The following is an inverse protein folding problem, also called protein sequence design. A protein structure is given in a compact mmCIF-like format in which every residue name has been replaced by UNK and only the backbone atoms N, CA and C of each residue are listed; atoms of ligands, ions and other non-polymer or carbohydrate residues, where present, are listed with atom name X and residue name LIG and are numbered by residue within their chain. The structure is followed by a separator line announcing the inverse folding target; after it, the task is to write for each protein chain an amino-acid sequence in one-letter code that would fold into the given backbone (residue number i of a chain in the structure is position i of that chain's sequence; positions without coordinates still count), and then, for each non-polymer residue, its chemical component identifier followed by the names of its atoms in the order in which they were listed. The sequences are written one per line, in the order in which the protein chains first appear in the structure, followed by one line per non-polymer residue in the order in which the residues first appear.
data_IF_660236190664
#
_entry.id   IF_660236190664
#
_cell.length_a   1.000
_cell.length_b   1.000
_cell.length_c   1.000
_cell.angle_alpha   90.00
_cell.angle_beta   90.00
_cell.angle_gamma   90.00
#
_symmetry.space_group_name_H-M   'P 1'
#
loop_
_entity.id
_entity.type
_entity.pdbx_description
1 polymer ?
#
# COMPACT_ATOMS: atom_id res chain seq x y z
N UNK A 1 -16.53 11.93 76.69
CA UNK A 1 -14.89 12.19 76.37
C UNK A 1 -14.41 11.69 74.66
N UNK A 2 -13.62 12.46 74.43
CA UNK A 2 -12.50 13.07 72.96
C UNK A 2 -13.44 11.78 71.83
N UNK A 3 -13.67 13.16 70.90
CA UNK A 3 -13.27 13.13 69.38
C UNK A 3 -11.95 11.65 68.70
N UNK A 4 -12.23 11.31 67.54
CA UNK A 4 -11.02 11.07 66.62
C UNK A 4 -11.65 10.23 65.32
N UNK A 5 -10.95 10.21 64.65
CA UNK A 5 -11.66 10.94 63.23
C UNK A 5 -11.89 9.71 61.83
N UNK A 6 -12.38 10.06 61.25
CA UNK A 6 -12.99 8.99 59.77
C UNK A 6 -11.60 8.99 59.00
N UNK A 7 -11.62 7.49 58.25
CA UNK A 7 -10.80 7.36 57.56
C UNK A 7 -11.77 6.75 56.60
N UNK A 8 -11.75 7.41 55.03
CA UNK A 8 -12.31 7.62 54.09
C UNK A 8 -11.48 6.07 52.85
N UNK A 9 -12.36 5.09 52.69
CA UNK A 9 -12.12 3.91 51.34
C UNK A 9 -12.41 4.67 50.67
N UNK A 10 -11.42 5.52 49.45
CA UNK A 10 -11.79 5.51 48.39
C UNK A 10 -11.97 4.25 47.03
N UNK A 11 -13.28 4.00 46.55
CA UNK A 11 -13.56 2.90 45.91
C UNK A 11 -12.71 3.59 44.63
N UNK A 12 -11.21 3.10 44.21
CA UNK A 12 -11.18 3.18 42.83
C UNK A 12 -11.72 2.47 41.52
N UNK A 13 -12.41 2.72 41.25
CA UNK A 13 -13.32 2.38 39.79
C UNK A 13 -12.42 1.67 39.21
N UNK A 14 -13.36 0.55 38.10
CA UNK A 14 -12.96 0.17 37.18
C UNK A 14 -12.06 0.70 35.92
N UNK A 15 -10.77 0.73 35.78
CA UNK A 15 -10.26 1.44 34.09
C UNK A 15 -11.21 0.31 33.09
N UNK A 16 -11.95 0.45 32.96
CA UNK A 16 -12.24 0.48 31.44
C UNK A 16 -10.99 0.04 30.25
N UNK A 17 -10.75 -0.71 29.89
CA UNK A 17 -9.93 -1.28 28.73
C UNK A 17 -10.96 -1.58 27.75
N UNK A 18 -11.34 -0.30 27.10
CA UNK A 18 -11.66 -0.06 25.85
C UNK A 18 -11.16 -0.33 24.77
N UNK A 19 -11.49 -1.79 24.26
CA UNK A 19 -11.07 -2.38 23.29
C UNK A 19 -11.54 -1.14 22.20
N UNK A 20 -11.36 -0.34 21.71
CA UNK A 20 -11.33 0.68 21.17
C UNK A 20 -11.39 -0.13 19.50
N UNK A 21 -11.97 -1.37 18.80
CA UNK A 21 -12.74 -0.85 17.23
C UNK A 21 -12.10 0.37 16.81
N UNK A 22 -10.36 0.79 16.43
CA UNK A 22 -10.48 1.85 15.65
C UNK A 22 -11.03 1.95 14.32
N UNK A 23 -12.10 2.42 14.29
CA UNK A 23 -13.04 2.59 13.19
C UNK A 23 -12.17 3.69 12.22
N UNK A 24 -11.68 2.71 11.19
CA UNK A 24 -10.51 3.88 10.54
C UNK A 24 -11.59 5.33 10.25
N UNK A 25 -10.47 6.22 10.75
CA UNK A 25 -10.83 7.44 10.53
C UNK A 25 -11.13 8.37 9.15
N UNK A 26 -10.39 7.83 8.35
CA UNK A 26 -10.76 8.01 6.94
C UNK A 26 -10.01 6.79 5.80
N UNK A 27 -10.82 7.23 4.42
CA UNK A 27 -10.49 6.64 2.90
C UNK A 27 -8.90 6.31 3.48
N UNK A 28 -8.59 5.71 2.57
CA UNK A 28 -7.04 4.94 2.08
C UNK A 28 -6.80 4.91 0.45
N UNK A 29 -7.84 5.59 -0.64
CA UNK A 29 -7.43 5.51 -1.58
C UNK A 29 -6.03 5.46 -2.24
N UNK A 30 -5.71 4.96 -3.37
CA UNK A 30 -4.41 4.76 -3.65
C UNK A 30 -3.58 6.44 -4.29
N UNK A 31 -2.93 7.24 -4.30
CA UNK A 31 -2.18 8.27 -4.32
C UNK A 31 -1.73 8.51 -5.64
N UNK A 32 -2.56 9.65 -6.77
CA UNK A 32 -2.42 9.42 -8.22
C UNK A 32 -2.22 10.90 -8.41
N UNK A 33 -1.26 11.08 -9.12
CA UNK A 33 -1.31 12.52 -10.09
C UNK A 33 -2.91 12.95 -10.87
N UNK A 34 -2.70 14.17 -10.28
CA UNK A 34 -4.23 14.68 -11.43
C UNK A 34 -3.73 16.38 -11.56
N UNK A 35 -5.48 17.32 -11.92
CA UNK A 35 -4.98 18.11 -11.91
C UNK A 35 -4.86 18.95 -10.24
N UNK A 36 -5.73 18.47 -9.31
CA UNK A 36 -5.31 18.57 -7.75
C UNK A 36 -4.67 18.21 -7.16
N UNK A 37 -3.67 17.19 -7.43
CA UNK A 37 -3.09 16.19 -6.30
C UNK A 37 -1.97 15.93 -6.99
N UNK A 38 -0.74 15.89 -6.56
CA UNK A 38 0.50 15.97 -6.14
C UNK A 38 1.18 14.65 -5.40
N UNK A 39 2.45 14.15 -6.04
CA UNK A 39 2.76 13.61 -5.94
C UNK A 39 4.38 13.30 -5.82
N UNK A 40 5.05 13.23 -4.58
CA UNK A 40 6.65 12.91 -4.48
C UNK A 40 7.26 11.90 -3.75
N UNK A 41 7.48 10.55 -4.87
CA UNK A 41 8.45 9.61 -3.97
C UNK A 41 9.68 9.87 -3.04
N UNK A 42 9.96 9.05 -2.08
CA UNK A 42 10.83 9.38 -1.26
C UNK A 42 11.82 8.10 -1.33
N UNK A 43 11.38 7.41 -2.35
CA UNK A 43 11.92 5.90 -2.74
C UNK A 43 13.82 6.53 -2.67
N UNK A 44 14.91 5.58 -2.83
CA UNK A 44 16.30 5.98 -2.75
C UNK A 44 16.89 5.56 -1.46
N UNK A 45 17.80 6.32 -1.03
CA UNK A 45 18.70 5.65 0.19
C UNK A 45 18.36 6.36 1.13
N UNK A 46 17.81 6.21 2.42
CA UNK A 46 17.29 6.53 3.68
C UNK A 46 18.98 6.24 4.50
N UNK A 47 19.47 7.19 5.52
CA UNK A 47 20.33 7.06 6.91
C UNK A 47 19.32 5.69 7.78
N UNK A 48 20.10 4.81 8.61
CA UNK A 48 19.26 3.44 8.82
C UNK A 48 20.46 3.38 10.12
N UNK A 49 19.93 2.91 10.83
CA UNK A 49 20.35 2.64 12.23
C UNK A 49 19.63 1.27 12.96
N UNK A 50 20.06 0.44 13.32
CA UNK A 50 19.33 -0.67 14.42
C UNK A 50 19.67 -0.61 15.49
N UNK A 51 18.85 -0.41 16.78
CA UNK A 51 19.09 0.03 18.20
C UNK A 51 19.45 -1.92 18.73
N UNK A 52 20.51 -1.49 18.77
CA UNK A 52 21.19 -3.24 19.70
C UNK A 52 21.41 -2.89 20.91
N UNK A 53 20.99 -1.73 21.70
CA UNK A 53 21.05 -1.45 23.51
C UNK A 53 20.21 -3.01 23.80
N UNK A 54 20.75 -3.43 24.97
CA UNK A 54 20.36 -4.71 25.47
C UNK A 54 18.84 -4.57 25.44
N UNK A 55 18.25 -3.39 26.11
CA UNK A 55 17.05 -3.73 26.18
C UNK A 55 15.68 -3.08 25.26
N UNK A 56 16.55 -3.14 23.53
CA UNK A 56 16.43 -2.84 22.29
C UNK A 56 16.07 -1.05 22.47
N UNK A 57 16.03 0.02 23.49
CA UNK A 57 15.24 1.15 23.86
C UNK A 57 15.86 2.26 23.51
N UNK A 58 17.20 1.92 23.53
CA UNK A 58 18.27 3.46 23.87
C UNK A 58 17.48 4.42 22.81
N UNK A 59 17.46 4.31 21.30
CA UNK A 59 17.01 5.27 20.94
C UNK A 59 15.43 6.63 21.19
N UNK A 60 14.80 5.56 22.11
CA UNK A 60 13.35 6.47 22.66
C UNK A 60 13.81 7.11 23.82
N UNK A 61 14.80 6.48 24.70
CA UNK A 61 15.15 6.99 25.96
C UNK A 61 16.25 7.92 25.25
N UNK A 62 17.06 8.13 24.23
CA UNK A 62 17.80 9.11 23.90
C UNK A 62 17.42 10.20 22.77
N UNK A 63 15.81 9.74 22.56
CA UNK A 63 15.22 10.46 21.84
C UNK A 63 15.84 10.96 20.17
N UNK A 64 16.25 9.77 19.84
CA UNK A 64 16.96 9.85 18.42
C UNK A 64 16.57 10.67 17.60
N UNK A 65 14.83 10.96 17.56
CA UNK A 65 14.36 11.73 16.45
C UNK A 65 13.91 13.00 16.77
N UNK A 66 14.61 13.82 17.64
CA UNK A 66 14.65 14.95 18.23
C UNK A 66 15.49 15.76 17.03
N UNK A 67 16.95 15.44 16.68
CA UNK A 67 18.05 15.39 15.91
C UNK A 67 18.46 14.52 14.59
N UNK A 68 19.03 15.04 13.44
CA UNK A 68 19.68 14.06 12.72
C UNK A 68 20.23 13.20 13.19
N UNK A 69 19.66 11.75 12.85
CA UNK A 69 19.67 10.29 13.03
C UNK A 69 21.86 10.13 13.61
N UNK A 70 22.17 10.99 12.35
CA UNK A 70 23.90 10.76 11.82
C UNK A 70 24.24 11.46 13.56
N UNK A 71 23.25 12.63 13.79
CA UNK A 71 24.15 13.24 15.64
C UNK A 71 23.99 12.32 16.68
N UNK A 72 23.14 11.14 16.64
CA UNK A 72 23.12 10.56 17.41
C UNK A 72 23.94 8.80 17.68
N UNK A 73 24.40 8.93 16.82
CA UNK A 73 25.81 7.75 16.48
C UNK A 73 25.90 7.50 15.16
N UNK A 74 26.81 6.38 14.52
CA UNK A 74 26.85 6.28 13.19
C UNK A 74 25.23 5.56 12.28
N UNK A 75 25.63 5.77 11.36
CA UNK A 75 24.52 5.13 10.36
C UNK A 75 24.81 4.85 9.18
N UNK A 76 24.31 4.07 8.83
CA UNK A 76 24.33 3.20 7.09
C UNK A 76 23.27 3.87 6.27
N UNK A 77 23.19 3.80 5.02
CA UNK A 77 22.48 3.94 3.75
C UNK A 77 21.83 2.56 3.71
N UNK A 78 20.54 2.58 3.75
CA UNK A 78 19.14 1.44 3.60
C UNK A 78 18.47 1.83 2.14
N UNK A 79 18.73 1.14 1.21
CA UNK A 79 17.61 1.20 -0.20
C UNK A 79 15.91 1.65 0.94
N UNK A 80 14.74 1.93 -0.06
CA UNK A 80 13.68 1.81 0.44
C UNK A 80 12.76 2.01 -1.09
N UNK A 81 12.16 1.22 -1.46
CA UNK A 81 11.81 -0.02 -0.99
C UNK A 81 13.19 -1.15 -0.52
N UNK A 82 13.24 -1.59 0.61
CA UNK A 82 13.59 -2.97 0.49
C UNK A 82 13.39 -3.51 1.82
N UNK A 83 13.61 -4.71 2.28
CA UNK A 83 13.73 -5.46 3.41
C UNK A 83 15.19 -5.06 3.97
N UNK A 84 15.76 -4.69 5.26
CA UNK A 84 17.13 -4.81 5.38
C UNK A 84 18.22 -5.84 5.44
N UNK A 85 17.46 -6.62 5.72
CA UNK A 85 17.95 -7.70 6.18
C UNK A 85 19.00 -8.41 5.36
N UNK A 86 19.05 -8.39 4.12
CA UNK A 86 20.14 -8.88 3.46
C UNK A 86 20.69 -8.02 2.23
N UNK A 87 20.51 -6.62 2.92
CA UNK A 87 21.65 -5.38 2.22
C UNK A 87 22.86 -5.27 2.53
N UNK A 88 22.89 -5.67 3.93
CA UNK A 88 24.69 -5.87 4.72
C UNK A 88 25.35 -6.92 4.77
N UNK A 89 26.48 -7.11 5.14
CA UNK A 89 27.01 -8.59 5.44
C UNK A 89 27.19 -8.43 6.67
N UNK A 90 26.49 -7.80 7.58
CA UNK A 90 26.41 -7.93 9.24
C UNK A 90 25.21 -9.18 9.41
N UNK A 91 25.49 -10.57 9.75
CA UNK A 91 24.55 -11.32 10.24
C UNK A 91 23.75 -11.15 11.45
N UNK A 92 24.46 -10.33 12.82
CA UNK A 92 23.67 -9.87 13.26
C UNK A 92 22.21 -8.93 12.77
N UNK A 93 22.60 -7.90 11.95
CA UNK A 93 21.72 -7.17 11.18
C UNK A 93 20.41 -7.80 10.64
N UNK A 94 20.77 -9.25 9.92
CA UNK A 94 19.78 -10.03 8.96
C UNK A 94 18.88 -10.68 10.21
N UNK A 95 19.42 -11.10 11.58
CA UNK A 95 18.59 -11.86 12.27
C UNK A 95 17.87 -10.62 13.44
N UNK A 96 18.14 -9.31 13.25
CA UNK A 96 17.81 -8.55 14.22
C UNK A 96 16.47 -8.23 14.76
N UNK A 97 16.17 -8.38 15.99
CA UNK A 97 14.87 -8.83 16.86
C UNK A 97 14.72 -7.08 17.48
N UNK A 98 13.76 -6.36 17.29
CA UNK A 98 14.29 -4.91 17.96
C UNK A 98 13.72 -3.67 16.99
N UNK A 99 14.18 -2.60 17.15
CA UNK A 99 14.09 -1.37 16.94
C UNK A 99 14.73 -0.94 15.75
N UNK A 100 14.35 -0.81 14.49
CA UNK A 100 15.38 -0.55 13.58
C UNK A 100 15.31 1.23 12.90
N UNK A 101 16.07 2.21 12.92
CA UNK A 101 15.34 3.59 12.52
C UNK A 101 16.02 3.95 11.41
N UNK A 102 14.96 4.95 10.84
CA UNK A 102 15.42 5.53 9.08
C UNK A 102 14.79 6.57 9.23
N UNK A 103 15.88 7.52 8.30
CA UNK A 103 15.83 8.68 8.50
C UNK A 103 16.03 9.61 6.96
N UNK A 104 15.27 10.54 6.30
CA UNK A 104 15.08 11.01 5.46
C UNK A 104 14.80 12.64 5.38
N UNK A 105 15.84 13.37 4.75
CA UNK A 105 15.80 14.68 4.71
C UNK A 105 14.60 15.03 3.22
N UNK A 106 13.66 15.40 3.02
CA UNK A 106 12.83 15.98 1.79
C UNK A 106 12.62 17.59 1.09
N UNK A 107 13.28 18.20 0.31
CA UNK A 107 12.70 19.30 -0.34
C UNK A 107 11.71 19.64 -0.73
N UNK A 108 10.87 20.40 -0.48
CA UNK A 108 9.31 20.53 -0.04
C UNK A 108 9.37 21.44 -1.40
N UNK A 109 8.61 21.43 -2.76
CA UNK A 109 7.76 22.29 -3.83
C UNK A 109 7.77 23.81 -2.75
N UNK A 110 7.87 24.73 -2.74
CA UNK A 110 7.36 25.99 -2.46
C UNK A 110 6.12 26.32 -1.84
N UNK A 111 5.32 25.76 -2.93
CA UNK A 111 3.76 25.85 -3.52
C UNK A 111 3.47 24.65 -1.80
N UNK A 112 3.72 23.77 -1.64
CA UNK A 112 3.18 23.21 -0.71
C UNK A 112 3.37 23.66 0.60
N UNK A 113 4.18 24.00 1.07
CA UNK A 113 4.59 24.99 2.38
C UNK A 113 3.85 26.47 2.34
N UNK A 114 3.60 26.77 1.16
CA UNK A 114 2.93 28.49 0.85
C UNK A 114 1.89 28.56 0.95
N UNK A 115 0.76 27.45 0.34
CA UNK A 115 -0.68 27.78 -0.02
C UNK A 115 -0.99 27.17 0.92
N UNK A 116 -1.51 27.64 1.92
CA UNK A 116 -2.46 27.21 2.77
C UNK A 116 -4.29 26.35 2.28
N UNK A 117 -4.36 26.48 1.28
CA UNK A 117 -5.47 25.71 0.60
C UNK A 117 -4.60 24.17 0.20
N UNK A 118 -3.63 23.88 0.09
CA UNK A 118 -2.94 22.98 -0.19
C UNK A 118 -2.54 22.00 1.07
N UNK A 119 -3.49 20.89 1.12
CA UNK A 119 -2.99 19.86 2.34
C UNK A 119 -1.88 18.58 1.90
N UNK A 120 -1.17 18.39 2.87
CA UNK A 120 0.31 18.28 2.31
C UNK A 120 0.36 16.34 3.46
N UNK A 121 0.40 15.35 2.98
CA UNK A 121 0.42 14.23 3.39
C UNK A 121 1.33 13.04 2.84
N UNK A 122 2.02 12.63 4.17
CA UNK A 122 3.42 11.87 4.32
C UNK A 122 2.41 10.05 4.35
N UNK A 123 2.79 9.60 2.96
CA UNK A 123 1.75 8.35 3.15
C UNK A 123 3.28 7.22 3.46
N UNK A 124 3.38 5.95 3.90
CA UNK A 124 4.20 5.23 4.17
C UNK A 124 3.02 3.66 3.67
N UNK A 125 3.42 2.96 2.86
CA UNK A 125 2.82 1.77 1.89
C UNK A 125 2.80 0.77 2.25
N UNK A 126 3.85 0.48 3.09
CA UNK A 126 4.16 -0.64 4.30
C UNK A 126 5.16 -0.25 5.18
N UNK A 127 5.25 -0.75 6.66
CA UNK A 127 6.57 -1.02 7.71
C UNK A 127 6.06 -2.50 8.28
N UNK A 128 7.24 -3.02 8.35
CA UNK A 128 6.70 -4.52 9.07
C UNK A 128 7.71 -4.73 9.98
N UNK A 129 6.94 -4.63 11.45
CA UNK A 129 5.49 -4.62 11.85
C UNK A 129 5.20 -3.62 12.74
N UNK A 130 5.16 -3.00 13.70
CA UNK A 130 4.74 -1.80 14.17
C UNK A 130 5.97 -0.66 14.04
N UNK A 131 5.44 1.11 13.30
CA UNK A 131 5.80 2.01 13.03
C UNK A 131 5.30 3.00 13.76
N UNK A 132 6.30 3.73 13.65
CA UNK A 132 6.45 5.20 14.79
C UNK A 132 6.69 6.01 13.68
N UNK A 133 6.46 7.21 13.39
CA UNK A 133 6.88 8.61 12.03
C UNK A 133 6.95 9.97 13.12
N UNK A 134 7.65 10.25 12.87
CA UNK A 134 8.62 11.92 12.97
C UNK A 134 8.38 12.49 12.18
N UNK A 135 7.96 13.51 11.86
CA UNK A 135 8.25 15.06 11.04
C UNK A 135 8.88 16.34 11.51
N UNK A 136 10.33 16.37 11.68
CA UNK A 136 10.78 17.49 12.35
C UNK A 136 11.26 17.08 13.55
N UNK A 137 11.08 15.73 14.40
CA UNK A 137 10.57 15.64 15.00
C UNK A 137 9.92 15.59 16.37
N UNK A 138 8.40 16.23 15.46
CA UNK A 138 7.44 15.91 16.14
C UNK A 138 6.53 14.69 15.38
N UNK A 139 5.88 13.70 16.40
CA UNK A 139 5.45 12.75 16.37
C UNK A 139 4.28 13.02 15.68
N UNK A 140 4.01 12.36 14.75
CA UNK A 140 2.35 12.24 13.63
C UNK A 140 1.83 10.75 13.46
N UNK A 141 2.51 10.18 13.43
CA UNK A 141 1.23 8.80 13.27
C UNK A 141 1.81 7.49 13.87
N UNK A 142 1.36 6.46 14.25
CA UNK A 142 1.88 5.04 14.61
C UNK A 142 1.15 3.96 13.58
N UNK A 143 1.51 2.96 13.28
CA UNK A 143 0.79 1.54 12.87
C UNK A 143 1.45 0.46 13.07
N UNK A 144 0.39 -0.14 13.21
CA UNK A 144 0.28 -2.17 13.56
C UNK A 144 0.04 -2.75 12.53
N UNK A 145 0.98 -3.48 11.80
CA UNK A 145 0.44 -4.10 10.68
C UNK A 145 1.64 -4.09 9.31
N UNK A 146 1.97 -5.16 8.92
CA UNK A 146 3.38 -5.03 8.16
C UNK A 146 3.20 -4.74 6.74
N UNK A 147 2.01 -5.00 6.06
CA UNK A 147 1.50 -4.87 5.03
C UNK A 147 0.44 -3.97 4.19
N UNK A 148 -0.06 -3.51 5.00
CA UNK A 148 -1.13 -2.19 4.98
C UNK A 148 -0.42 -0.88 4.84
N UNK A 149 -1.17 0.43 4.01
CA UNK A 149 -1.00 1.61 4.34
C UNK A 149 -1.49 2.40 5.05
N UNK A 150 -0.41 3.20 5.82
CA UNK A 150 -0.85 4.14 6.71
C UNK A 150 -0.65 6.26 6.20
N UNK A 151 -1.20 6.82 6.26
CA UNK A 151 -0.54 7.61 6.36
C UNK A 151 -1.00 9.02 7.53
N UNK A 152 -0.19 10.10 7.40
CA UNK A 152 -0.23 11.56 8.24
C UNK A 152 -1.02 12.58 7.30
N UNK A 153 -1.68 13.51 8.00
CA UNK A 153 -1.63 14.96 7.79
C UNK A 153 -0.51 15.70 7.85
N UNK A 154 0.81 16.41 7.18
CA UNK A 154 1.77 16.76 8.01
C UNK A 154 1.18 18.15 7.51
N UNK A 155 0.84 18.66 7.21
CA UNK A 155 0.31 20.08 6.79
C UNK A 155 0.49 21.20 7.68
N UNK A 156 -0.04 21.38 8.15
CA UNK A 156 0.62 22.04 9.79
C UNK A 156 1.98 22.22 10.81
N UNK A 157 2.56 21.06 10.04
CA UNK A 157 3.93 20.93 10.52
C UNK A 157 4.95 21.40 9.32
N UNK A 158 4.29 21.50 7.88
CA UNK A 158 5.44 22.35 6.72
C UNK A 158 5.05 23.21 6.27
N UNK A 159 4.29 23.93 6.98
CA UNK A 159 3.19 25.01 6.38
C UNK A 159 3.25 26.52 7.59
N UNK A 160 4.15 26.19 8.27
CA UNK A 160 4.53 26.99 9.84
C UNK A 160 6.20 27.32 9.42
N UNK A 161 6.50 28.52 9.30
CA UNK A 161 7.53 29.14 9.09
C UNK A 161 8.42 29.13 8.11
N UNK A 162 9.96 29.37 7.74
CA UNK A 162 10.59 29.31 6.67
C UNK A 162 11.32 27.97 6.43
N UNK A 163 10.32 26.20 6.53
CA UNK A 163 10.92 25.25 6.37
C UNK A 163 11.09 25.42 4.67
N UNK A 164 12.16 24.85 4.24
CA UNK A 164 13.11 24.66 3.06
C UNK A 164 13.04 22.83 3.13
N UNK A 165 12.99 22.04 3.92
CA UNK A 165 13.23 20.83 4.24
C UNK A 165 12.56 20.28 5.41
N UNK A 166 11.72 19.10 4.88
CA UNK A 166 11.14 18.22 5.69
C UNK A 166 12.41 17.01 6.40
N UNK A 167 12.90 16.67 7.51
CA UNK A 167 13.16 15.78 8.34
C UNK A 167 12.14 14.66 8.67
N UNK A 168 12.29 13.55 8.15
CA UNK A 168 10.89 12.36 8.16
C UNK A 168 11.85 11.06 9.03
N UNK A 169 11.71 10.78 10.17
CA UNK A 169 12.37 9.79 10.84
C UNK A 169 11.11 8.39 10.72
N UNK A 170 11.40 7.27 11.11
CA UNK A 170 10.85 6.42 10.93
C UNK A 170 11.17 4.80 11.86
N UNK A 171 10.73 5.14 13.43
CA UNK A 171 11.40 3.30 14.01
C UNK A 171 10.39 2.78 13.83
N UNK A 172 11.01 1.22 13.43
CA UNK A 172 10.07 0.23 13.33
C UNK A 172 10.75 -0.53 13.95
N UNK A 173 9.29 -1.40 14.77
CA UNK A 173 10.05 -2.78 15.27
C UNK A 173 9.21 -4.02 14.29
N UNK A 174 10.14 -5.07 14.44
CA UNK A 174 9.89 -6.02 13.85
C UNK A 174 9.19 -7.32 14.79
N UNK A 175 9.02 -7.30 15.95
CA UNK A 175 8.91 -8.43 17.34
C UNK A 175 7.60 -9.01 16.99
N UNK A 176 7.44 -9.97 17.21
CA UNK A 176 6.45 -10.49 16.65
C UNK A 176 5.32 -11.39 18.04
N UNK A 177 4.53 -10.96 18.32
CA UNK A 177 3.39 -11.64 19.42
C UNK A 177 2.63 -12.72 19.36
N UNK A 178 1.96 -13.16 20.22
CA UNK A 178 0.76 -13.74 20.06
C UNK A 178 -0.43 -12.83 19.85
N UNK A 179 -0.62 -11.56 19.56
CA UNK A 179 -1.24 -10.88 19.22
C UNK A 179 -1.06 -10.00 17.83
N UNK A 180 0.34 -10.25 17.06
CA UNK A 180 0.43 -9.72 15.56
C UNK A 180 -0.01 -10.96 14.95
N UNK A 181 -0.26 -9.98 13.96
CA UNK A 181 -0.88 -11.06 12.13
C UNK A 181 0.44 -10.70 11.43
N UNK A 182 1.40 -11.72 10.82
CA UNK A 182 1.60 -13.25 11.67
C UNK A 182 1.74 -13.03 13.15
N UNK A 183 1.49 -14.41 13.74
CA UNK A 183 1.92 -14.46 15.44
C UNK A 183 3.09 -14.82 15.43
N UNK A 184 3.87 -14.53 16.52
CA UNK A 184 4.94 -15.62 17.11
C UNK A 184 5.47 -15.12 18.60
N UNK A 185 6.46 -15.56 19.31
CA UNK A 185 7.19 -15.80 20.11
C UNK A 185 8.51 -15.52 20.55
N UNK A 186 8.92 -14.44 21.89
CA UNK A 186 10.13 -13.90 22.22
C UNK A 186 10.62 -14.96 23.46
N UNK A 187 11.19 -15.97 22.73
CA UNK A 187 11.45 -17.25 23.75
C UNK A 187 13.43 -16.78 23.84
N UNK A 188 13.83 -16.28 25.75
CA UNK A 188 14.41 -16.13 26.57
C UNK A 188 15.31 -17.78 26.61
N UNK A 189 16.41 -18.21 26.50
CA UNK A 189 16.92 -19.10 27.10
C UNK A 189 18.16 -18.96 27.93
N UNK A 190 17.76 -18.62 29.10
CA UNK A 190 18.13 -18.70 30.53
C UNK A 190 19.23 -19.77 30.74
N UNK A 191 19.68 -20.90 30.31
CA UNK A 191 20.74 -21.66 30.23
C UNK A 191 21.94 -21.08 30.25
N UNK A 192 22.38 -20.77 30.60
CA UNK A 192 23.81 -19.83 30.51
C UNK A 192 24.97 -21.03 30.16
N UNK A 193 24.58 -22.36 30.58
CA UNK A 193 25.39 -23.57 30.00
C UNK A 193 25.50 -23.44 28.45
N UNK A 194 24.31 -23.40 27.15
CA UNK A 194 24.63 -23.25 26.07
C UNK A 194 23.93 -22.17 25.58
N UNK A 195 24.16 -20.62 26.25
CA UNK A 195 23.56 -19.98 25.49
C UNK A 195 24.34 -18.83 26.67
N UNK A 196 24.63 -17.28 25.70
CA UNK A 196 25.35 -16.12 26.29
C UNK A 196 24.11 -15.57 27.18
N UNK A 197 24.62 -14.55 27.89
CA UNK A 197 23.71 -13.95 29.21
C UNK A 197 22.77 -13.12 28.31
N UNK A 198 21.23 -12.87 28.61
CA UNK A 198 20.61 -12.28 27.73
C UNK A 198 19.94 -13.05 26.47
N UNK A 199 20.71 -14.14 25.92
CA UNK A 199 20.03 -14.73 24.77
C UNK A 199 18.81 -15.01 24.52
N UNK A 200 17.95 -14.27 23.22
CA UNK A 200 16.59 -14.62 23.22
C UNK A 200 16.43 -14.99 21.60
N UNK A 201 15.44 -15.29 21.03
CA UNK A 201 14.77 -15.71 19.58
C UNK A 201 13.91 -15.47 19.49
N UNK A 202 13.49 -15.14 18.29
CA UNK A 202 11.52 -15.06 17.81
C UNK A 202 11.42 -16.53 17.06
N UNK A 203 10.74 -17.02 17.70
CA UNK A 203 9.59 -17.98 16.94
C UNK A 203 8.69 -17.98 16.23
N UNK A 204 8.47 -18.68 15.46
CA UNK A 204 7.75 -18.26 14.40
C UNK A 204 6.82 -19.84 13.94
N UNK A 205 5.51 -19.57 13.43
CA UNK A 205 5.01 -20.79 13.40
C UNK A 205 4.27 -20.67 11.74
N UNK A 206 5.07 -19.94 10.59
CA UNK A 206 4.73 -19.82 9.48
C UNK A 206 5.68 -20.25 8.50
N UNK A 207 6.40 -20.08 7.36
CA UNK A 207 7.08 -20.73 6.70
C UNK A 207 7.67 -20.34 5.42
N UNK A 208 7.86 -18.48 5.93
CA UNK A 208 8.27 -17.74 5.41
C UNK A 208 9.40 -16.60 6.16
N UNK A 209 10.26 -16.15 5.80
CA UNK A 209 11.49 -15.21 6.17
C UNK A 209 10.43 -14.11 6.76
N UNK A 210 10.86 -13.94 8.06
CA UNK A 210 10.45 -12.40 8.71
C UNK A 210 11.31 -11.10 8.52
N UNK A 211 11.39 -11.03 7.06
CA UNK A 211 11.86 -9.39 6.75
C UNK A 211 11.38 -8.38 7.28
N UNK A 212 12.21 -7.09 7.53
CA UNK A 212 11.69 -6.63 7.62
C UNK A 212 12.19 -4.91 6.96
N UNK A 213 11.64 -4.06 7.63
CA UNK A 213 11.52 -2.58 7.07
C UNK A 213 10.76 -1.87 6.64
N UNK A 214 10.85 -0.74 5.49
CA UNK A 214 10.21 -0.12 4.22
C UNK A 214 10.17 -0.54 3.28
N UNK A 215 9.24 -1.50 3.11
CA UNK A 215 8.98 -2.76 1.97
C UNK A 215 8.61 -2.39 0.42
N UNK A 216 8.00 -1.54 0.76
CA UNK A 216 6.98 -0.31 -0.39
C UNK A 216 7.10 1.36 -0.06
N UNK A 217 6.99 1.96 -1.48
CA UNK A 217 7.27 3.30 -1.40
C UNK A 217 6.58 3.88 -0.20
N UNK A 218 7.84 4.83 0.08
CA UNK A 218 7.13 6.00 0.86
C UNK A 218 7.31 7.37 0.12
N UNK A 219 6.12 7.85 0.32
CA UNK A 219 5.67 9.34 -0.70
C UNK A 219 5.07 10.16 0.52
N UNK A 220 5.23 11.65 0.00
CA UNK A 220 4.39 12.78 0.02
C UNK A 220 3.64 12.77 -0.82
N UNK A 221 2.08 13.26 -0.78
CA UNK A 221 1.09 13.91 -1.63
C UNK A 221 0.47 14.64 -1.35
N UNK A 222 -0.32 15.38 -2.64
CA UNK A 222 -0.94 16.95 -2.12
C UNK A 222 -2.12 16.12 -2.91
N UNK A 223 -3.03 17.03 -1.45
CA UNK A 223 -4.61 17.41 -2.32
C UNK A 223 -5.20 18.71 -1.82
N UNK A 224 -6.62 19.35 -2.56
CA UNK A 224 -6.95 20.17 -1.54
C UNK A 224 -7.47 20.32 -0.21
N UNK A 225 -7.39 21.30 0.49
CA UNK A 225 -7.77 20.83 1.75
C UNK A 225 -9.50 20.32 2.06
N UNK A 226 -10.25 20.49 1.12
CA UNK A 226 -11.62 19.60 0.61
C UNK A 226 -11.29 18.80 0.21
N UNK A 227 -11.16 17.78 0.10
CA UNK A 227 -10.77 16.20 -0.81
C UNK A 227 -11.72 15.25 -0.63
N UNK A 228 -12.07 14.42 -2.13
CA UNK A 228 -12.02 12.75 -2.21
C UNK A 228 -11.51 12.39 -1.33
N UNK A 229 -11.89 11.10 -0.24
CA UNK A 229 -11.48 10.62 0.57
C UNK A 229 -11.78 9.02 0.34
N UNK A 230 -12.76 9.23 0.38
CA UNK A 230 -12.99 7.29 -0.02
C UNK A 230 -14.11 7.32 -1.41
N UNK A 231 -13.69 6.00 -2.13
CA UNK A 231 -14.45 5.72 -3.36
C UNK A 231 -14.73 4.32 -2.77
N UNK A 232 -15.83 3.94 -2.90
CA UNK A 232 -16.58 2.31 -3.05
C UNK A 232 -17.24 2.47 -4.36
N UNK A 233 -16.83 1.35 -4.86
CA UNK A 233 -17.93 0.83 -6.23
C UNK A 233 -18.03 -0.49 -6.37
N UNK A 234 -19.15 -0.76 -6.17
CA UNK A 234 -19.96 -2.00 -6.11
C UNK A 234 -20.81 -1.81 -7.93
N UNK A 235 -20.19 -3.76 -8.84
CA UNK A 235 -21.01 -3.33 -9.71
C UNK A 235 -21.45 -4.71 -10.00
N UNK A 236 -22.59 -4.57 -10.75
CA UNK A 236 -23.46 -5.46 -11.25
C UNK A 236 -24.15 -5.43 -12.46
N UNK A 237 -24.47 -6.68 -13.01
CA UNK A 237 -25.26 -6.65 -14.44
C UNK A 237 -26.40 -7.37 -14.40
N UNK A 238 -27.34 -6.60 -15.35
CA UNK A 238 -28.93 -6.50 -15.65
C UNK A 238 -28.97 -6.75 -16.87
N UNK A 239 -29.53 -8.29 -17.30
CA UNK A 239 -29.61 -8.34 -18.75
C UNK A 239 -27.63 -8.22 -19.54
N UNK A 240 -28.33 -7.20 -20.26
CA UNK A 240 -26.63 -6.79 -20.96
C UNK A 240 -26.46 -5.04 -20.62
N UNK A 241 -27.08 -4.83 -19.47
CA UNK A 241 -26.41 -3.54 -19.11
C UNK A 241 -25.98 -3.58 -18.07
N UNK A 242 -24.55 -3.08 -17.82
CA UNK A 242 -23.68 -2.84 -16.80
C UNK A 242 -24.34 -1.62 -15.45
N UNK A 243 -24.17 -2.21 -14.31
CA UNK A 243 -24.66 -1.07 -13.11
C UNK A 243 -23.70 -1.13 -12.43
N UNK A 244 -23.19 0.34 -12.27
CA UNK A 244 -22.28 0.89 -11.54
C UNK A 244 -22.46 1.72 -10.13
N UNK A 245 -22.50 1.08 -8.96
CA UNK A 245 -22.85 1.32 -7.86
C UNK A 245 -21.68 2.18 -7.37
N UNK A 246 -22.33 3.74 -6.76
CA UNK A 246 -20.58 4.55 -6.01
C UNK A 246 -21.33 4.91 -4.31
N UNK A 247 -20.02 5.12 -4.02
CA UNK A 247 -20.89 6.04 -2.87
C UNK A 247 -19.11 6.73 -3.03
N UNK A 248 -19.73 7.97 -2.64
CA UNK A 248 -17.90 8.72 -2.59
C UNK A 248 -18.43 9.80 -0.62
N UNK A 249 -16.80 9.50 -0.50
CA UNK A 249 -17.04 10.64 0.35
C UNK A 249 -15.80 11.59 0.80
N UNK A 250 -15.93 12.71 1.05
CA UNK A 250 -15.47 13.51 1.03
C UNK A 250 -15.41 14.36 2.29
N UNK A 251 -14.03 15.19 3.06
CA UNK A 251 -13.37 15.52 3.62
C UNK A 251 -12.99 16.90 3.42
N UNK A 252 -13.02 18.07 5.03
CA UNK A 252 -12.67 19.50 4.48
C UNK A 252 -13.55 20.34 4.37
N UNK A 253 -15.01 20.08 3.84
CA UNK A 253 -16.07 20.92 3.79
C UNK A 253 -17.34 19.95 4.17
N UNK A 254 -18.69 20.68 3.70
CA UNK A 254 -20.01 20.56 4.05
C UNK A 254 -20.82 21.14 2.99
N UNK A 255 -20.15 21.48 2.08
CA UNK A 255 -20.57 22.41 1.42
C UNK A 255 -19.71 22.37 -0.07
N UNK A 256 -20.27 21.14 -0.55
CA UNK A 256 -19.81 20.58 -2.24
C UNK A 256 -21.21 20.11 -2.81
N UNK A 257 -20.28 19.96 -4.42
CA UNK A 257 -20.98 19.48 -5.13
C UNK A 257 -19.89 18.43 -5.89
N UNK A 258 -20.71 17.12 -6.62
CA UNK A 258 -19.89 15.99 -6.94
C UNK A 258 -20.47 15.61 -8.32
N UNK A 259 -19.76 15.80 -9.46
CA UNK A 259 -20.08 15.32 -10.38
C UNK A 259 -19.08 14.15 -10.66
N UNK A 260 -19.66 13.14 -11.20
CA UNK A 260 -19.09 11.79 -11.36
C UNK A 260 -19.42 11.31 -12.99
N UNK A 261 -18.49 10.81 -13.44
CA UNK A 261 -18.48 9.97 -15.15
C UNK A 261 -17.96 9.06 -14.82
N UNK A 262 -18.73 8.38 -15.88
CA UNK A 262 -17.62 6.94 -15.93
C UNK A 262 -17.19 6.97 -17.29
N UNK A 263 -16.08 6.69 -18.03
CA UNK A 263 -15.54 6.59 -19.17
C UNK A 263 -15.24 5.44 -19.66
N UNK A 264 -15.28 4.70 -20.94
CA UNK A 264 -14.87 3.33 -22.23
C UNK A 264 -13.43 4.02 -22.19
N UNK A 265 -12.36 2.74 -22.33
CA UNK A 265 -11.47 2.58 -22.76
C UNK A 265 -10.78 3.50 -23.89
N UNK A 266 -11.97 4.29 -24.40
CA UNK A 266 -11.29 5.17 -25.72
C UNK A 266 -11.53 6.88 -24.86
N UNK A 267 -11.96 6.87 -23.93
CA UNK A 267 -12.03 8.10 -22.67
C UNK A 267 -13.89 8.96 -23.59
N UNK A 268 -14.85 7.98 -23.85
CA UNK A 268 -15.76 8.42 -23.96
C UNK A 268 -16.57 8.24 -22.69
N UNK A 269 -17.19 9.62 -22.62
CA UNK A 269 -18.22 9.35 -20.98
C UNK A 269 -19.57 8.25 -21.49
N UNK A 270 -19.49 7.68 -21.11
CA UNK A 270 -20.40 6.29 -21.20
C UNK A 270 -21.87 6.75 -20.21
N UNK A 271 -21.52 7.19 -19.06
CA UNK A 271 -22.29 6.99 -17.92
C UNK A 271 -22.40 8.53 -17.04
N UNK A 272 -23.34 9.06 -16.52
CA UNK A 272 -23.00 10.28 -15.42
C UNK A 272 -24.32 10.31 -14.53
N UNK A 273 -23.50 10.48 -13.82
CA UNK A 273 -24.30 10.84 -12.29
C UNK A 273 -23.46 11.92 -10.96
N UNK A 274 -24.41 12.39 -10.22
CA UNK A 274 -23.74 13.39 -9.07
C UNK A 274 -23.95 13.17 -7.58
N UNK A 275 -23.74 13.93 -6.70
CA UNK A 275 -23.65 13.36 -5.53
C UNK A 275 -22.83 12.38 -4.64
N UNK A 276 -22.78 11.98 -3.90
CA UNK A 276 -21.95 11.07 -2.73
C UNK A 276 -22.36 9.78 -3.12
N UNK A 277 -23.58 9.85 -3.42
CA UNK A 277 -23.98 8.07 -3.97
C UNK A 277 -24.70 8.26 -5.02
N UNK A 278 -24.78 7.21 -6.02
CA UNK A 278 -25.82 6.92 -7.21
C UNK A 278 -25.13 5.69 -7.50
N UNK A 279 -26.42 5.16 -8.87
CA UNK A 279 -25.88 4.09 -9.96
C UNK A 279 -26.02 4.91 -11.13
N UNK A 280 -24.93 4.14 -11.97
CA UNK A 280 -24.69 4.25 -13.38
C UNK A 280 -25.13 3.53 -13.70
N UNK A 281 -25.64 3.35 -14.90
CA UNK A 281 -26.13 1.89 -15.85
C UNK A 281 -25.41 2.69 -17.32
N UNK A 282 -24.92 1.34 -17.96
CA UNK A 282 -24.27 1.21 -18.97
C UNK A 282 -24.51 0.34 -19.98
N UNK A 283 -25.61 0.87 -20.81
CA UNK A 283 -26.16 -0.29 -22.05
C UNK A 283 -25.00 -1.17 -22.75
N UNK A 284 -25.14 -2.18 -22.71
CA UNK A 284 -24.46 -2.89 -23.49
C UNK A 284 -22.69 -3.22 -23.18
N UNK A 285 -23.03 -3.07 -21.59
CA UNK A 285 -21.68 -2.92 -21.11
C UNK A 285 -20.62 -3.84 -21.52
N UNK A 286 -19.14 -3.45 -21.51
CA UNK A 286 -18.09 -4.26 -21.48
C UNK A 286 -17.61 -4.96 -20.68
N UNK A 287 -18.27 -6.39 -20.15
CA UNK A 287 -17.62 -6.87 -18.89
C UNK A 287 -16.05 -7.09 -18.83
N UNK A 288 -15.80 -6.85 -17.72
CA UNK A 288 -14.12 -7.41 -17.06
C UNK A 288 -14.59 -8.71 -16.95
N UNK A 289 -13.95 -9.35 -17.96
CA UNK A 289 -13.16 -10.93 -18.30
C UNK A 289 -12.02 -11.35 -17.17
N UNK A 290 -11.75 -12.28 -16.96
CA UNK A 290 -10.56 -13.10 -15.95
C UNK A 290 -9.81 -13.26 -17.48
N UNK A 291 -8.27 -13.14 -17.56
CA UNK A 291 -7.53 -14.10 -18.67
C UNK A 291 -8.12 -14.89 -19.41
N UNK A 292 -7.79 -15.68 -20.47
CA UNK A 292 -7.90 -16.87 -20.88
C UNK A 292 -10.34 -17.08 -21.24
N UNK A 293 -10.74 -16.13 -20.74
CA UNK A 293 -12.18 -15.97 -20.26
C UNK A 293 -12.74 -15.53 -21.38
N UNK A 294 -11.97 -14.72 -22.28
CA UNK A 294 -12.76 -13.27 -23.47
C UNK A 294 -11.83 -12.91 -24.19
N UNK A 295 -12.26 -12.64 -25.39
CA UNK A 295 -10.67 -12.33 -26.75
C UNK A 295 -10.32 -11.06 -26.05
N UNK A 296 -11.39 -10.25 -25.64
CA UNK A 296 -10.68 -9.10 -24.73
C UNK A 296 -10.78 -9.07 -23.23
N UNK A 297 -9.75 -9.71 -22.23
CA UNK A 297 -9.84 -9.71 -20.84
C UNK A 297 -9.57 -7.93 -20.26
N UNK A 298 -10.00 -8.38 -18.80
CA UNK A 298 -9.78 -7.07 -18.48
C UNK A 298 -9.98 -6.05 -18.90
N UNK A 299 -11.05 -5.74 -19.18
CA UNK A 299 -11.74 -4.21 -19.90
C UNK A 299 -11.99 -3.66 -18.42
N UNK A 300 -11.11 -2.35 -18.77
CA UNK A 300 -11.53 -1.43 -17.28
C UNK A 300 -12.44 -0.06 -17.85
N UNK A 301 -13.25 0.39 -17.28
CA UNK A 301 -13.55 2.04 -17.60
C UNK A 301 -13.00 2.65 -16.27
N UNK A 302 -13.09 3.82 -16.58
CA UNK A 302 -12.47 4.87 -15.65
C UNK A 302 -13.41 5.55 -15.10
N UNK A 303 -13.68 5.66 -13.75
CA UNK A 303 -14.80 6.83 -13.11
C UNK A 303 -14.35 7.61 -12.19
N UNK A 304 -14.02 9.00 -13.26
CA UNK A 304 -14.15 10.21 -12.41
C UNK A 304 -15.12 10.92 -11.65
N UNK A 305 -13.96 11.22 -10.88
CA UNK A 305 -14.68 11.88 -9.54
C UNK A 305 -14.47 13.29 -9.66
N UNK A 306 -15.41 14.15 -9.71
CA UNK A 306 -14.61 16.07 -9.88
C UNK A 306 -15.70 16.63 -8.81
N UNK A 307 -14.79 16.92 -7.62
CA UNK A 307 -15.31 17.95 -6.42
C UNK A 307 -15.29 18.84 -6.42
N UNK A 308 -16.13 19.98 -6.46
CA UNK A 308 -16.22 21.48 -6.44
C UNK A 308 -16.12 21.57 -4.93
N UNK A 309 -15.76 22.20 -3.96
CA UNK A 309 -16.14 22.31 -2.85
C UNK A 309 -16.08 24.26 -2.66
N UNK A 310 -16.43 25.06 -1.79
CA UNK A 310 -16.76 26.21 -1.44
C UNK A 310 -16.16 26.21 -0.04
N UNK A 311 -14.54 27.09 0.04
CA UNK A 311 -13.98 26.99 0.92
C UNK A 311 -13.83 28.33 1.51
N UNK A 312 -13.52 28.58 3.04
CA UNK A 312 -13.11 30.17 3.37
C UNK A 312 -12.51 31.13 2.46
N UNK A 313 -11.05 29.87 1.70
CA UNK A 313 -10.07 30.71 1.16
C UNK A 313 -10.60 30.55 -0.52
N UNK A 314 -12.29 30.21 -0.78
CA UNK A 314 -12.40 30.12 -1.88
C UNK A 314 -13.08 28.74 -2.49
N UNK A 315 -13.29 28.71 -3.74
CA UNK A 315 -13.75 28.02 -4.21
C UNK A 315 -12.41 26.59 -4.88
N UNK A 316 -12.75 25.43 -4.69
CA UNK A 316 -11.61 24.36 -4.96
C UNK A 316 -12.18 23.19 -5.87
N UNK A 317 -11.45 22.72 -6.24
CA UNK A 317 -11.66 21.23 -6.99
C UNK A 317 -10.73 20.41 -6.99
N UNK A 318 -11.50 19.15 -6.64
CA UNK A 318 -10.34 18.14 -6.74
C UNK A 318 -10.94 16.81 -7.42
N UNK A 319 -9.93 15.89 -8.26
CA UNK A 319 -10.02 15.40 -9.27
C UNK A 319 -9.61 13.71 -8.90
N UNK A 320 -10.60 12.56 -9.06
CA UNK A 320 -9.58 11.26 -8.16
C UNK A 320 -10.73 10.42 -9.68
N UNK A 321 -9.67 9.67 -10.31
CA UNK A 321 -10.01 8.84 -11.41
C UNK A 321 -10.03 7.56 -10.66
N UNK A 322 -11.36 6.38 -10.68
CA UNK A 322 -10.46 5.01 -10.32
C UNK A 322 -11.10 4.03 -11.59
N UNK A 323 -10.08 3.12 -11.84
CA UNK A 323 -10.83 1.99 -12.52
C UNK A 323 -11.65 0.91 -12.07
N UNK A 324 -12.69 0.71 -13.06
CA UNK A 324 -13.71 0.08 -13.06
C UNK A 324 -13.83 -1.39 -13.93
N UNK A 325 -13.80 -2.39 -13.51
CA UNK A 325 -13.85 -3.78 -14.20
C UNK A 325 -15.48 -3.84 -13.79
N UNK A 326 -16.81 -3.78 -14.47
CA UNK A 326 -17.66 -4.47 -14.40
C UNK A 326 -18.17 -6.01 -14.41
N UNK A 327 -18.04 -6.56 -13.30
CA UNK A 327 -18.26 -7.91 -13.30
C UNK A 327 -19.37 -8.42 -12.23
N UNK A 328 -19.90 -9.54 -11.93
CA UNK A 328 -20.19 -10.23 -10.63
C UNK A 328 -19.44 -11.25 -10.76
N UNK A 329 -19.33 -11.79 -9.01
CA UNK A 329 -18.67 -12.47 -8.28
C UNK A 329 -19.97 -13.76 -7.93
N UNK A 330 -20.00 -14.93 -7.99
CA UNK A 330 -21.17 -15.19 -6.93
C UNK A 330 -20.53 -16.91 -6.86
N UNK A 331 -20.95 -17.48 -5.79
CA UNK A 331 -20.81 -19.16 -5.66
C UNK A 331 -21.94 -19.84 -5.60
N UNK A 332 -21.89 -20.77 -5.75
CA UNK A 332 -22.93 -21.65 -5.45
C UNK A 332 -22.92 -23.26 -4.88
N UNK A 333 -23.13 -24.14 -4.71
CA UNK A 333 -22.73 -25.43 -4.01
C UNK A 333 -21.93 -25.83 -4.39
N UNK A 334 -21.59 -25.74 -5.56
CA UNK A 334 -20.27 -26.35 -6.82
C UNK A 334 -19.77 -25.75 -7.52
N UNK A 335 -20.45 -24.38 -7.63
CA UNK A 335 -18.72 -23.42 -8.95
C UNK A 335 -19.03 -22.44 -8.18
N UNK A 336 -17.85 -21.89 -8.39
CA UNK A 336 -17.52 -20.64 -8.45
C UNK A 336 -17.96 -19.60 -9.84
N UNK A 337 -18.98 -18.61 -10.23
CA UNK A 337 -19.23 -17.71 -10.81
C UNK A 337 -18.28 -16.29 -10.67
N UNK A 338 -18.18 -16.41 -12.62
CA UNK A 338 -17.92 -14.85 -13.31
C UNK A 338 -19.06 -14.79 -13.88
N UNK A 339 -19.05 -13.34 -13.79
CA UNK A 339 -20.30 -13.27 -14.85
C UNK A 339 -21.45 -14.32 -15.30
N UNK A 340 -21.96 -14.54 -14.29
CA UNK A 340 -22.54 -15.77 -14.60
C UNK A 340 -21.90 -17.06 -15.14
N UNK A 341 -20.87 -17.22 -15.28
CA UNK A 341 -20.45 -18.52 -16.06
C UNK A 341 -19.48 -19.10 -15.04
N UNK A 342 -19.35 -20.31 -14.86
CA UNK A 342 -18.49 -21.19 -13.78
C UNK A 342 -17.08 -20.66 -14.61
N UNK A 343 -16.13 -20.70 -13.27
CA UNK A 343 -15.06 -20.02 -13.05
C UNK A 343 -13.70 -21.15 -12.55
N UNK A 344 -12.53 -21.56 -13.52
CA UNK A 344 -11.66 -22.31 -12.85
C UNK A 344 -10.83 -21.63 -12.52
N UNK A 345 -9.90 -21.90 -11.07
CA UNK A 345 -8.68 -21.67 -11.03
C UNK A 345 -7.77 -22.34 -11.27
N UNK A 346 -7.11 -22.26 -11.97
CA UNK A 346 -5.62 -22.82 -12.68
C UNK A 346 -4.27 -21.27 -12.56
N UNK A 347 -3.61 -21.90 -11.48
CA UNK A 347 -3.11 -20.57 -11.21
C UNK A 347 -1.91 -21.08 -9.62
N UNK A 348 -1.28 -20.18 -9.20
CA UNK A 348 -0.13 -20.56 -8.40
C UNK A 348 -0.14 -19.51 -7.13
N UNK A 349 0.53 -19.73 -6.28
CA UNK A 349 0.50 -19.25 -4.53
C UNK A 349 1.79 -18.23 -5.48
N UNK A 350 1.80 -16.71 -5.10
CA UNK A 350 3.32 -16.00 -4.78
C UNK A 350 3.81 -16.03 -3.24
N UNK A 351 4.81 -14.95 -3.89
CA UNK A 351 4.93 -14.37 -2.46
C UNK A 351 5.86 -13.37 -2.63
N UNK A 352 5.88 -11.71 -1.66
CA UNK A 352 6.98 -10.97 -2.19
C UNK A 352 8.22 -11.36 -1.77
N UNK A 353 8.83 -11.83 -2.39
CA UNK A 353 10.43 -11.98 -2.51
C UNK A 353 11.15 -12.26 -3.78
N UNK A 354 12.45 -11.23 -3.02
CA UNK A 354 13.72 -11.33 -4.45
C UNK A 354 14.96 -11.47 -3.39
N UNK A 355 15.61 -11.90 -4.22
CA UNK A 355 17.22 -11.94 -4.02
C UNK A 355 17.50 -9.87 -3.32
N UNK A 356 18.38 -10.02 -2.39
CA UNK A 356 18.84 -8.88 -1.82
C UNK A 356 17.82 -7.91 -1.11
N UNK A 357 16.54 -7.73 -2.12
CA UNK A 357 15.63 -6.78 -1.59
C UNK A 357 14.48 -7.66 -0.58
N UNK A 358 14.85 -8.85 -0.75
CA UNK A 358 14.00 -9.40 0.27
C UNK A 358 11.96 -9.21 0.00
N UNK A 359 11.41 -8.75 0.83
CA UNK A 359 10.06 -8.31 0.24
C UNK A 359 10.06 -6.75 -0.39
N UNK A 360 11.14 -6.24 -0.90
CA UNK A 360 10.99 -4.91 -1.59
C UNK A 360 10.55 -5.34 -2.62
N UNK A 361 9.92 -4.01 -3.19
CA UNK A 361 8.91 -3.78 -3.94
C UNK A 361 9.38 -3.24 -5.50
N UNK A 362 9.51 -4.03 -6.49
CA UNK A 362 10.06 -3.75 -7.82
C UNK A 362 9.49 -3.77 -9.17
N UNK A 363 10.09 -3.15 -9.94
CA UNK A 363 8.79 -2.89 -10.83
C UNK A 363 9.00 -3.96 -12.41
N UNK A 364 11.01 -3.83 -12.17
CA UNK A 364 11.04 -5.15 -13.16
C UNK A 364 10.93 -6.42 -12.71
N UNK A 365 10.83 -6.93 -11.65
CA UNK A 365 10.14 -8.26 -11.23
C UNK A 365 8.84 -8.36 -10.89
N UNK A 366 7.89 -7.40 -10.99
CA UNK A 366 6.44 -7.13 -11.09
C UNK A 366 6.01 -7.81 -12.38
N UNK A 367 6.83 -7.09 -13.47
CA UNK A 367 6.21 -7.23 -14.93
C UNK A 367 6.96 -8.13 -15.35
N UNK A 368 8.18 -9.12 -15.18
CA UNK A 368 8.54 -10.43 -15.18
C UNK A 368 7.75 -10.97 -14.75
N UNK A 369 6.93 -11.54 -13.79
CA UNK A 369 6.26 -12.16 -13.20
C UNK A 369 5.06 -12.25 -13.40
N UNK A 370 4.68 -11.21 -13.80
CA UNK A 370 3.35 -11.15 -14.81
C UNK A 370 2.92 -11.47 -16.32
N UNK A 371 4.03 -11.29 -17.00
CA UNK A 371 4.98 -12.06 -18.48
C UNK A 371 4.88 -14.15 -18.09
N UNK A 372 5.41 -13.62 -17.20
CA UNK A 372 5.46 -15.67 -16.26
C UNK A 372 3.94 -16.19 -16.14
N UNK A 373 3.37 -15.22 -15.63
CA UNK A 373 2.05 -15.65 -15.30
C UNK A 373 1.19 -16.38 -16.34
N UNK A 374 1.38 -14.87 -17.45
CA UNK A 374 0.33 -15.03 -18.77
C UNK A 374 0.98 -16.74 -19.91
N UNK A 375 2.50 -16.97 -19.76
CA UNK A 375 3.42 -17.71 -20.62
C UNK A 375 2.82 -18.72 -19.77
N UNK A 376 2.59 -18.90 -18.67
CA UNK A 376 1.67 -20.57 -17.85
C UNK A 376 0.67 -20.65 -18.34
N UNK A 377 -0.26 -19.61 -18.77
CA UNK A 377 -1.62 -19.82 -19.15
C UNK A 377 -2.58 -19.81 -17.40
N UNK A 378 -1.43 -19.13 -16.37
CA UNK A 378 -2.32 -18.87 -14.91
C UNK A 378 -3.31 -18.05 -15.32
N UNK A 379 -4.34 -18.11 -14.84
CA UNK A 379 -5.49 -16.72 -14.61
C UNK A 379 -5.87 -16.77 -13.19
N UNK A 380 -5.34 -17.13 -12.19
CA UNK A 380 -4.86 -16.63 -10.91
C UNK A 380 -3.95 -16.90 -10.19
N UNK A 381 -4.22 -15.73 -8.74
CA UNK A 381 -2.63 -16.22 -7.92
C UNK A 381 -3.48 -15.80 -6.43
N UNK A 382 -3.13 -16.33 -5.45
CA UNK A 382 -3.04 -16.20 -4.14
C UNK A 382 -2.38 -15.40 -3.69
N UNK A 383 -2.59 -14.38 -3.15
CA UNK A 383 -1.61 -12.83 -2.38
C UNK A 383 -1.19 -14.05 -0.87
N UNK A 384 -0.06 -15.20 -1.07
CA UNK A 384 0.11 -15.79 0.33
C UNK A 384 1.19 -14.82 1.01
N UNK A 385 1.04 -14.83 2.04
CA UNK A 385 -0.03 -15.03 3.12
C UNK A 385 -0.39 -13.35 3.78
N UNK A 386 -0.51 -12.19 3.14
CA UNK A 386 -0.57 -11.05 3.02
C UNK A 386 -1.08 -10.07 1.95
N UNK A 387 -1.64 -9.08 1.86
CA UNK A 387 -1.41 -8.64 0.96
C UNK A 387 -0.83 -7.83 0.20
N UNK A 388 -0.39 -7.68 -0.75
CA UNK A 388 0.72 -7.25 -1.66
C UNK A 388 0.85 -6.06 -2.13
N UNK A 389 1.99 -5.30 -2.38
CA UNK A 389 1.92 -4.12 -2.65
C UNK A 389 0.86 -3.56 -4.57
N UNK A 390 0.46 -2.08 -3.73
CA UNK A 390 -0.82 -1.61 -4.74
C UNK A 390 -0.87 -1.64 -5.71
N UNK A 391 0.24 -1.45 -6.37
CA UNK A 391 0.56 -0.77 -7.45
C UNK A 391 0.59 -1.58 -8.91
N UNK A 392 0.70 -2.84 -8.60
CA UNK A 392 -0.14 -4.03 -9.58
C UNK A 392 -1.80 -3.64 -9.91
N UNK A 393 -1.88 -3.01 -8.94
CA UNK A 393 -3.71 -2.65 -9.34
C UNK A 393 -3.82 -1.55 -10.74
N UNK A 394 -2.91 -0.99 -10.21
CA UNK A 394 -2.83 0.72 -11.40
C UNK A 394 -2.24 0.10 -12.65
N UNK A 395 -1.51 -0.91 -12.81
CA UNK A 395 -1.06 -1.03 -14.17
C UNK A 395 -2.02 -2.28 -15.21
N UNK A 396 -3.46 -2.71 -14.23
CA UNK A 396 -4.32 -2.77 -15.58
C UNK A 396 -4.55 -2.46 -16.93
N UNK A 397 -4.18 -0.97 -16.61
CA UNK A 397 -4.29 0.01 -17.87
C UNK A 397 -3.84 -0.39 -19.01
N UNK A 398 -2.14 -0.79 -19.03
CA UNK A 398 -1.51 -1.39 -20.24
C UNK A 398 -1.47 -2.89 -20.17
N UNK A 399 -1.42 -3.60 -19.69
CA UNK A 399 -1.43 -5.06 -19.88
C UNK A 399 -2.66 -5.77 -20.66
N UNK A 400 -3.89 -5.01 -20.83
CA UNK A 400 -4.75 -5.24 -21.93
C UNK A 400 -4.58 -5.27 -23.48
N UNK A 401 -3.70 -4.54 -23.99
CA UNK A 401 -3.20 -4.03 -25.42
C UNK A 401 -2.99 -6.04 -25.77
N UNK A 402 -3.86 -6.60 -26.99
CA UNK A 402 -3.27 -7.52 -27.27
C UNK A 402 -2.08 -7.35 -28.35
N UNK A 403 -1.02 -8.30 -28.57
CA UNK A 403 -0.11 -8.10 -29.45
C UNK A 403 -0.77 -8.05 -31.00
N UNK A 404 -0.37 -6.71 -31.29
CA UNK A 404 -0.85 -6.65 -32.97
C UNK A 404 -0.47 -7.51 -33.95
N UNK A 405 -1.44 -8.25 -34.23
CA UNK A 405 -1.09 -9.61 -35.18
C UNK A 405 -1.08 -8.67 -36.53
N UNK A 406 0.09 -9.12 -36.90
CA UNK A 406 0.38 -8.63 -38.29
C UNK A 406 0.09 -9.49 -39.03
N UNK A 407 -1.25 -8.73 -39.84
CA UNK A 407 -2.30 -8.99 -41.08
C UNK A 407 -1.27 -9.03 -42.00
N UNK A 408 -0.63 -10.48 -42.55
CA UNK A 408 -0.18 -10.69 -43.85
C UNK A 408 -0.32 -9.44 -45.11
N UNK A 409 0.42 -9.24 -46.04
CA UNK A 409 0.78 -9.16 -47.29
C UNK A 409 1.03 -10.07 -48.22
N UNK A 410 0.45 -10.96 -49.18
CA UNK A 410 1.26 -11.92 -49.82
C UNK A 410 1.93 -11.50 -51.30
N UNK A 411 2.86 -11.94 -51.20
CA UNK A 411 3.33 -12.11 -52.58
C UNK A 411 3.81 -13.51 -52.75
N UNK A 412 3.98 -13.66 -54.14
CA UNK A 412 4.07 -15.32 -54.57
C UNK A 412 5.66 -15.55 -54.67
N UNK A 413 5.60 -17.07 -54.12
CA UNK A 413 6.93 -17.51 -55.57
C UNK A 413 8.13 -17.86 -55.09
N UNK A 414 9.00 -19.13 -54.78
CA UNK A 414 9.46 -20.29 -55.33
C UNK A 414 9.67 -21.39 -54.42
N UNK A 415 9.53 -22.79 -54.65
CA UNK A 415 9.97 -23.67 -54.26
C UNK A 415 11.49 -24.02 -53.66
N UNK A 416 11.52 -24.98 -52.72
CA UNK A 416 12.74 -25.03 -52.15
C UNK A 416 14.27 -26.06 -52.69
N UNK A 417 15.32 -26.02 -52.21
CA UNK A 417 16.07 -27.07 -51.53
C UNK A 417 16.31 -27.20 -50.28
N UNK A 418 16.10 -28.53 -49.62
CA UNK A 418 17.52 -29.13 -48.79
C UNK A 418 17.02 -29.43 -47.56
N UNK A 419 16.81 -31.32 -47.71
CA UNK A 419 17.14 -31.75 -46.85
C UNK A 419 18.58 -31.61 -45.99
N UNK A 420 18.61 -31.40 -44.44
CA UNK A 420 19.84 -32.38 -44.03
C UNK A 420 19.17 -32.65 -42.44
N UNK A 421 19.27 -34.01 -42.25
CA UNK A 421 19.09 -34.86 -41.64
C UNK A 421 20.88 -34.45 -40.37
N UNK A 422 20.53 -34.61 -39.32
CA UNK A 422 21.40 -35.19 -38.33
C UNK A 422 20.96 -35.43 -36.26
N UNK A 423 20.49 -36.78 -36.47
CA UNK A 423 20.71 -37.57 -35.56
C UNK A 423 21.18 -37.20 -33.80
N UNK A 424 20.13 -37.68 -33.26
CA UNK A 424 20.42 -38.14 -31.98
C UNK A 424 21.34 -38.84 -31.38
N UNK A 425 22.65 -38.76 -30.52
CA UNK A 425 23.64 -39.64 -29.95
C UNK A 425 23.48 -39.43 -28.50
N UNK A 426 23.23 -40.74 -27.64
CA UNK A 426 23.30 -41.48 -26.29
C UNK A 426 23.33 -40.28 -25.21
#
# INVERSE_FOLDING_TARGET
MVRGPAGAWAVLGPLLWGCGLALLQGGMLYPQESRSRERKELNGLWSFRADFSDNRRQGFEQQWYRKPLRESGPTLDMPVPSSFNDISQDGRLRSFIGWVWYEREAILPQRWTQDLGTRVVLRISSAHYYAIVWVNGVHVTEHEGGHLPFEADISKLVQTGPLSSCRITIAINNTLSPHTLPPGTILYKTDTSKYPKGYFVQNTNFDFFNYAGLHRPVLLYTTPTAYIDDITVTTDVDQDTGLVNYQIFVQGSDHFQLEVHLLDEEGRVVAKGTGGQGQLQVPSAHLWWPYLMHERPAYLYSLEVKLTAQTSAGPLSDFYTLPVGIRTVAVTERQFLINGKPFYFHGVNKHEDADIRGKGFDWSLLVKDFNLLRWLGANAFRTSHYPYAEEPELQQRVSAAPPRGDGGDGSQGQEPPGRCDVVRGQ
#
